data_IF_728454708084
#
_entry.id   IF_728454708084
#
_cell.length_a   1.000
_cell.length_b   1.000
_cell.length_c   1.000
_cell.angle_alpha   90.00
_cell.angle_beta   90.00
_cell.angle_gamma   90.00
#
_symmetry.space_group_name_H-M   'P 1'
#
loop_
_entity.id
_entity.type
_entity.pdbx_description
1 polymer ?
#
# COMPACT_ATOMS: atom_id res chain seq x y z
N UNK A 1 -156.56 -102.29 -13.57
CA UNK A 1 -157.00 -101.35 -12.79
C UNK A 1 -156.67 -100.14 -12.52
N UNK A 2 -157.10 -99.17 -13.36
CA UNK A 2 -158.14 -97.97 -13.14
C UNK A 2 -157.46 -97.16 -11.78
N UNK A 3 -156.67 -96.59 -12.08
CA UNK A 3 -157.69 -95.28 -11.84
C UNK A 3 -156.82 -94.18 -12.54
N UNK A 4 -157.97 -93.28 -12.71
CA UNK A 4 -158.34 -91.75 -13.62
C UNK A 4 -157.46 -90.47 -12.70
N UNK A 5 -157.40 -89.75 -13.02
CA UNK A 5 -157.69 -88.19 -12.65
C UNK A 5 -156.22 -87.07 -12.13
N UNK A 6 -156.21 -86.17 -12.31
CA UNK A 6 -156.77 -85.02 -13.30
C UNK A 6 -155.72 -83.97 -13.71
N UNK A 7 -156.03 -83.63 -14.94
CA UNK A 7 -155.26 -82.38 -15.10
C UNK A 7 -154.92 -80.61 -14.39
N UNK A 8 -154.37 -80.40 -14.10
CA UNK A 8 -154.15 -79.18 -13.16
C UNK A 8 -154.12 -78.00 -13.90
N UNK A 9 -154.89 -76.78 -13.06
CA UNK A 9 -155.13 -75.72 -13.95
C UNK A 9 -153.79 -74.67 -14.47
N UNK A 10 -154.26 -73.66 -15.07
CA UNK A 10 -153.59 -72.83 -15.68
C UNK A 10 -153.13 -71.24 -14.70
N UNK A 11 -154.32 -71.22 -13.59
CA UNK A 11 -153.82 -70.25 -12.45
C UNK A 11 -152.88 -70.58 -11.49
N UNK A 12 -152.73 -71.53 -11.46
CA UNK A 12 -151.43 -71.72 -10.39
C UNK A 12 -149.85 -71.66 -11.17
N UNK A 13 -149.84 -71.73 -12.23
CA UNK A 13 -148.43 -71.78 -12.93
C UNK A 13 -148.29 -69.83 -13.24
N UNK A 14 -149.15 -69.28 -13.02
CA UNK A 14 -148.79 -67.73 -13.06
C UNK A 14 -148.55 -67.00 -11.65
N UNK A 15 -148.28 -67.94 -10.66
CA UNK A 15 -148.33 -66.83 -9.38
C UNK A 15 -147.06 -67.77 -8.50
N UNK A 16 -146.77 -68.67 -9.33
CA UNK A 16 -144.84 -69.16 -9.26
C UNK A 16 -144.07 -68.18 -10.26
N UNK A 17 -144.98 -67.97 -11.37
CA UNK A 17 -143.76 -67.09 -12.07
C UNK A 17 -143.71 -65.81 -12.19
N UNK A 18 -144.70 -64.88 -10.98
CA UNK A 18 -144.72 -63.93 -10.85
C UNK A 18 -143.62 -63.51 -9.85
N UNK A 19 -143.77 -64.56 -8.38
CA UNK A 19 -143.17 -64.78 -7.32
C UNK A 19 -141.74 -64.99 -7.58
N UNK A 20 -141.14 -65.47 -8.85
CA UNK A 20 -139.53 -65.67 -9.43
C UNK A 20 -139.09 -63.92 -9.72
N UNK A 21 -139.77 -63.58 -10.28
CA UNK A 21 -139.71 -62.46 -11.08
C UNK A 21 -139.21 -61.23 -10.07
N UNK A 22 -140.11 -61.08 -8.70
CA UNK A 22 -139.84 -59.85 -7.87
C UNK A 22 -139.17 -60.49 -7.00
N UNK A 23 -138.25 -61.10 -7.05
CA UNK A 23 -136.94 -61.94 -6.50
C UNK A 23 -136.07 -61.63 -6.88
N UNK A 24 -135.79 -62.07 -8.44
CA UNK A 24 -134.94 -61.35 -9.34
C UNK A 24 -134.76 -59.86 -9.57
N UNK A 25 -135.77 -59.31 -9.42
CA UNK A 25 -135.43 -57.57 -9.38
C UNK A 25 -134.77 -57.50 -8.11
N UNK A 26 -135.21 -57.90 -6.96
CA UNK A 26 -134.86 -57.64 -5.66
C UNK A 26 -133.62 -57.94 -5.69
N UNK A 27 -132.40 -59.12 -6.31
CA UNK A 27 -131.45 -59.27 -6.29
C UNK A 27 -130.72 -58.12 -6.90
N UNK A 28 -131.41 -57.57 -7.96
CA UNK A 28 -130.86 -56.46 -8.54
C UNK A 28 -130.50 -55.02 -8.47
N UNK A 29 -131.54 -55.23 -7.54
CA UNK A 29 -131.13 -53.82 -6.89
C UNK A 29 -129.83 -53.67 -5.74
N UNK A 30 -130.28 -54.96 -5.14
CA UNK A 30 -128.73 -55.03 -3.73
C UNK A 30 -127.75 -54.87 -4.28
N UNK A 31 -127.11 -55.78 -5.68
CA UNK A 31 -126.16 -55.66 -6.73
C UNK A 31 -125.82 -54.01 -6.78
N UNK A 32 -126.96 -53.54 -7.89
CA UNK A 32 -126.46 -52.13 -8.19
C UNK A 32 -126.11 -51.05 -6.70
N UNK A 33 -126.70 -51.45 -5.54
CA UNK A 33 -126.40 -50.23 -4.86
C UNK A 33 -125.36 -50.85 -3.89
N UNK A 34 -124.67 -52.30 -3.68
CA UNK A 34 -123.45 -52.47 -3.66
C UNK A 34 -122.42 -52.07 -4.57
N UNK A 35 -122.58 -52.11 -5.71
CA UNK A 35 -121.79 -51.29 -6.90
C UNK A 35 -121.94 -49.91 -6.35
N UNK A 36 -122.70 -49.32 -5.90
CA UNK A 36 -122.50 -47.43 -5.62
C UNK A 36 -122.36 -47.42 -4.32
N UNK A 37 -122.31 -48.13 -3.33
CA UNK A 37 -121.55 -48.07 -2.44
C UNK A 37 -120.04 -47.93 -1.94
N UNK A 38 -119.20 -49.92 -2.96
CA UNK A 38 -118.16 -49.72 -3.34
C UNK A 38 -117.29 -48.83 -4.60
N UNK A 39 -118.02 -48.26 -5.20
CA UNK A 39 -117.58 -46.93 -5.48
C UNK A 39 -117.07 -45.64 -5.41
N UNK A 40 -118.15 -45.64 -4.42
CA UNK A 40 -117.85 -44.28 -3.18
C UNK A 40 -117.11 -44.81 -2.31
N UNK A 41 -116.54 -45.69 -1.86
CA UNK A 41 -115.46 -45.90 -0.94
C UNK A 41 -114.18 -45.68 -1.47
N UNK A 42 -114.04 -46.17 -2.85
CA UNK A 42 -112.73 -46.42 -3.86
C UNK A 42 -112.46 -44.69 -4.28
N UNK A 43 -113.88 -43.90 -4.23
CA UNK A 43 -113.53 -42.35 -4.70
C UNK A 43 -113.02 -41.50 -3.26
N UNK A 44 -113.24 -42.08 -2.39
CA UNK A 44 -113.01 -41.23 -1.06
C UNK A 44 -111.85 -41.69 -0.43
N UNK A 45 -111.13 -42.88 -0.88
CA UNK A 45 -110.03 -43.32 -0.59
C UNK A 45 -109.19 -42.88 -1.46
N UNK A 46 -109.11 -42.67 -3.19
CA UNK A 46 -108.27 -42.24 -3.82
C UNK A 46 -108.22 -40.23 -3.11
N UNK A 47 -109.45 -39.58 -2.80
CA UNK A 47 -108.86 -38.45 -2.72
C UNK A 47 -108.42 -38.69 -1.15
N UNK A 48 -108.25 -39.19 -0.40
CA UNK A 48 -107.18 -38.90 0.47
C UNK A 48 -106.17 -39.33 0.39
N UNK A 49 -105.60 -40.09 -0.07
CA UNK A 49 -104.29 -40.67 -0.68
C UNK A 49 -103.46 -39.16 -1.57
N UNK A 50 -104.51 -38.80 -2.43
CA UNK A 50 -103.84 -37.42 -3.29
C UNK A 50 -103.71 -36.19 -2.10
N UNK A 51 -104.63 -35.72 -0.92
CA UNK A 51 -104.12 -34.85 -0.15
C UNK A 51 -102.86 -35.24 1.14
N UNK A 52 -102.72 -36.42 1.23
CA UNK A 52 -101.74 -36.52 2.51
C UNK A 52 -100.02 -37.12 1.42
N UNK A 53 -99.73 -37.54 0.06
CA UNK A 53 -98.67 -37.57 0.01
C UNK A 53 -97.77 -36.51 -1.46
N UNK A 54 -98.66 -35.96 -1.72
CA UNK A 54 -98.37 -34.93 -2.78
C UNK A 54 -98.09 -33.17 -2.29
N UNK A 55 -99.31 -33.23 -1.16
CA UNK A 55 -99.05 -31.97 -0.71
C UNK A 55 -97.50 -31.71 0.36
N UNK A 56 -96.97 -32.76 1.14
CA UNK A 56 -95.32 -32.37 1.97
C UNK A 56 -94.34 -32.65 0.62
N UNK A 57 -94.62 -33.00 -0.26
CA UNK A 57 -93.41 -32.96 -1.74
C UNK A 57 -93.02 -31.89 -1.97
N UNK A 58 -94.00 -30.61 -2.11
CA UNK A 58 -93.97 -29.67 -2.21
C UNK A 58 -93.32 -28.85 -1.66
N UNK A 59 -93.44 -28.98 -0.10
CA UNK A 59 -92.58 -28.31 0.76
C UNK A 59 -91.38 -28.47 1.24
N UNK A 60 -91.36 -29.86 1.08
CA UNK A 60 -89.70 -30.41 1.01
C UNK A 60 -89.04 -30.33 -0.22
N UNK A 61 -89.30 -30.01 -1.25
CA UNK A 61 -88.59 -29.55 -2.78
C UNK A 61 -87.93 -27.86 -2.20
N UNK A 62 -88.87 -26.98 -2.16
CA UNK A 62 -88.74 -25.70 -1.40
C UNK A 62 -87.78 -25.84 -0.36
N UNK A 63 -87.89 -26.62 0.53
CA UNK A 63 -87.06 -26.37 1.51
C UNK A 63 -85.57 -26.95 1.29
N UNK A 64 -85.40 -27.52 0.21
CA UNK A 64 -84.49 -28.53 -0.41
C UNK A 64 -83.54 -27.36 -1.19
N UNK A 65 -84.55 -26.44 -1.93
CA UNK A 65 -83.89 -25.67 -2.91
C UNK A 65 -83.55 -24.11 -2.06
N UNK A 66 -83.79 -24.07 -0.84
CA UNK A 66 -83.60 -23.38 0.21
C UNK A 66 -82.33 -23.59 0.86
N UNK A 67 -82.24 -24.65 1.43
CA UNK A 67 -81.03 -24.94 2.06
C UNK A 67 -79.72 -25.27 1.06
N UNK A 68 -79.95 -25.61 -0.15
CA UNK A 68 -79.02 -25.99 -1.41
C UNK A 68 -78.68 -24.17 -2.02
N UNK A 69 -79.22 -23.59 -1.91
CA UNK A 69 -78.93 -21.69 -2.06
C UNK A 69 -78.44 -21.62 -0.81
N UNK A 70 -78.29 -21.78 0.23
CA UNK A 70 -78.35 -21.06 1.35
C UNK A 70 -76.27 -22.08 1.66
N UNK A 71 -76.21 -23.54 1.05
CA UNK A 71 -74.80 -23.81 1.34
C UNK A 71 -74.24 -23.31 0.00
N UNK A 72 -74.39 -23.41 -1.18
CA UNK A 72 -74.31 -22.55 -2.12
C UNK A 72 -73.83 -21.04 -1.72
N UNK A 73 -74.45 -20.62 -1.68
CA UNK A 73 -74.02 -18.74 -0.56
C UNK A 73 -72.95 -19.04 0.67
N UNK A 74 -73.01 -20.03 1.52
CA UNK A 74 -72.17 -20.79 2.43
C UNK A 74 -70.74 -21.16 1.72
N UNK A 75 -70.74 -21.55 0.54
CA UNK A 75 -69.28 -21.95 -0.18
C UNK A 75 -69.20 -20.68 -0.50
N UNK A 76 -69.79 -20.10 -1.37
CA UNK A 76 -68.98 -19.02 -1.99
C UNK A 76 -68.51 -18.18 -1.42
N UNK A 77 -68.78 -17.44 0.07
CA UNK A 77 -68.39 -16.90 0.99
C UNK A 77 -67.13 -17.59 1.76
N UNK A 78 -67.18 -18.92 2.03
CA UNK A 78 -65.81 -19.90 2.63
C UNK A 78 -64.71 -19.79 1.48
N UNK A 79 -65.16 -19.85 0.14
CA UNK A 79 -64.47 -19.75 -0.82
C UNK A 79 -63.74 -18.27 -0.83
N UNK A 80 -64.18 -16.76 -0.73
CA UNK A 80 -64.33 -15.76 -0.82
C UNK A 80 -63.35 -15.78 0.73
N UNK A 81 -63.33 -16.07 1.61
CA UNK A 81 -62.37 -15.68 2.76
C UNK A 81 -61.14 -16.70 2.85
N UNK A 82 -61.37 -17.72 2.01
CA UNK A 82 -59.73 -18.25 1.71
C UNK A 82 -59.12 -17.66 0.62
N UNK A 83 -59.57 -17.32 -0.50
CA UNK A 83 -58.82 -16.15 -1.18
C UNK A 83 -58.30 -15.15 -0.53
N UNK A 84 -59.31 -14.06 0.31
CA UNK A 84 -58.56 -13.16 1.09
C UNK A 84 -57.42 -13.64 2.30
N UNK A 85 -57.45 -14.56 2.53
CA UNK A 85 -56.43 -15.35 3.63
C UNK A 85 -55.52 -15.63 2.77
N UNK A 86 -55.44 -16.35 1.31
CA UNK A 86 -54.22 -16.13 0.57
C UNK A 86 -53.79 -15.27 0.59
N UNK A 87 -54.18 -14.56 -0.28
CA UNK A 87 -53.87 -12.99 -0.72
C UNK A 87 -53.12 -12.32 0.51
N UNK A 88 -53.83 -12.02 1.55
CA UNK A 88 -53.32 -11.45 2.81
C UNK A 88 -51.62 -12.67 3.51
N UNK A 89 -52.09 -13.64 3.14
CA UNK A 89 -50.97 -14.28 3.53
C UNK A 89 -49.44 -14.08 2.53
N UNK A 90 -50.23 -14.15 0.98
CA UNK A 90 -48.99 -13.54 0.33
C UNK A 90 -48.36 -11.70 0.45
N UNK A 91 -49.54 -11.20 0.80
CA UNK A 91 -49.18 -9.72 0.99
C UNK A 91 -48.05 -9.66 2.20
N UNK A 92 -48.50 -10.49 3.40
CA UNK A 92 -47.52 -10.36 3.82
C UNK A 92 -46.20 -10.94 3.93
N UNK A 93 -46.25 -12.15 3.24
CA UNK A 93 -44.78 -12.83 2.18
C UNK A 93 -43.70 -11.84 1.53
N UNK A 94 -44.48 -11.35 0.75
CA UNK A 94 -43.92 -9.90 0.64
C UNK A 94 -43.26 -8.88 1.46
N UNK A 95 -44.07 -8.13 2.04
CA UNK A 95 -43.37 -7.42 3.56
C UNK A 95 -42.78 -8.06 3.95
N UNK A 96 -42.61 -9.84 4.88
CA UNK A 96 -41.51 -9.86 5.29
C UNK A 96 -40.21 -9.99 4.20
N UNK A 97 -40.44 -10.31 3.02
CA UNK A 97 -39.11 -10.32 1.83
C UNK A 97 -38.49 -8.76 1.92
N UNK A 98 -39.63 -7.94 2.01
CA UNK A 98 -39.14 -6.38 1.92
C UNK A 98 -38.63 -5.72 3.06
N UNK A 99 -38.70 -6.38 4.33
CA UNK A 99 -38.40 -5.77 5.54
C UNK A 99 -36.40 -6.56 5.44
N UNK A 100 -36.85 -7.95 5.15
CA UNK A 100 -35.51 -8.78 4.82
C UNK A 100 -34.69 -8.10 4.39
N UNK A 101 -34.98 -7.44 2.89
CA UNK A 101 -34.12 -6.88 2.41
C UNK A 101 -33.53 -5.65 2.92
N UNK A 102 -34.12 -4.68 3.10
CA UNK A 102 -34.14 -3.52 3.75
C UNK A 102 -33.13 -3.56 4.93
N UNK A 103 -33.18 -4.60 5.75
CA UNK A 103 -32.26 -5.15 6.77
C UNK A 103 -30.83 -5.28 6.27
N UNK A 104 -30.79 -6.17 5.28
CA UNK A 104 -29.56 -6.53 4.81
C UNK A 104 -29.06 -5.32 4.12
N UNK A 105 -29.55 -4.60 3.07
CA UNK A 105 -29.11 -3.24 3.20
C UNK A 105 -28.67 -2.35 4.16
N UNK A 106 -29.47 -2.16 5.42
CA UNK A 106 -29.28 -1.28 6.53
C UNK A 106 -27.70 -1.99 6.85
N UNK A 107 -27.43 -3.26 7.32
CA UNK A 107 -26.58 -4.10 7.86
C UNK A 107 -25.14 -3.81 6.40
N UNK A 108 -24.88 -4.06 5.42
CA UNK A 108 -24.05 -3.25 4.61
C UNK A 108 -23.82 -1.98 4.65
N UNK A 109 -24.89 -0.94 4.86
CA UNK A 109 -24.16 0.10 5.42
C UNK A 109 -23.99 0.93 6.54
N UNK A 110 -24.35 -0.11 7.75
CA UNK A 110 -23.47 -0.14 9.08
C UNK A 110 -21.78 -0.55 8.79
N UNK A 111 -21.69 -1.67 7.92
CA UNK A 111 -20.66 -2.31 7.96
C UNK A 111 -19.64 -1.36 6.77
N UNK A 112 -20.02 -0.55 5.60
CA UNK A 112 -19.29 0.55 5.36
C UNK A 112 -18.86 1.51 6.16
N UNK A 113 -20.26 2.13 7.15
CA UNK A 113 -19.55 3.19 7.48
C UNK A 113 -18.39 2.75 8.80
N UNK A 114 -19.05 1.79 9.52
CA UNK A 114 -17.34 1.08 9.82
C UNK A 114 -16.35 0.90 9.58
N UNK A 115 -16.01 0.53 8.53
CA UNK A 115 -15.32 0.39 7.47
C UNK A 115 -14.34 1.63 7.35
N UNK A 116 -15.31 2.97 6.81
CA UNK A 116 -14.70 4.20 7.09
C UNK A 116 -14.69 4.85 8.03
N UNK A 117 -14.71 4.44 9.25
CA UNK A 117 -14.62 4.69 10.25
C UNK A 117 -13.08 4.05 10.75
N UNK A 118 -12.67 3.20 10.64
CA UNK A 118 -11.17 2.70 10.48
C UNK A 118 -10.40 2.99 9.69
N UNK A 119 -10.87 4.08 8.57
CA UNK A 119 -9.94 4.19 8.03
C UNK A 119 -9.64 5.76 8.34
N UNK A 120 -10.24 6.66 8.72
CA UNK A 120 -10.27 8.31 9.11
C UNK A 120 -8.84 7.86 10.38
N UNK A 121 -8.65 7.12 10.62
CA UNK A 121 -7.34 7.02 11.72
C UNK A 121 -5.84 7.27 10.87
N UNK A 122 -6.11 5.80 10.22
CA UNK A 122 -4.76 5.87 9.01
C UNK A 122 -4.66 6.84 8.09
N UNK A 123 -5.53 7.81 7.78
CA UNK A 123 -5.43 8.60 6.79
C UNK A 123 -4.92 10.23 8.07
N UNK A 124 -5.60 10.44 9.18
CA UNK A 124 -4.51 11.08 10.24
C UNK A 124 -3.20 11.04 10.83
N UNK A 125 -2.77 9.75 10.24
CA UNK A 125 -1.55 8.81 10.57
C UNK A 125 -0.81 9.30 9.31
N UNK A 126 -1.16 9.32 8.14
CA UNK A 126 -0.56 9.73 7.05
C UNK A 126 -0.16 11.01 6.92
N UNK A 127 -1.18 11.93 7.41
CA UNK A 127 -1.29 13.35 7.34
C UNK A 127 -0.29 13.75 8.69
N UNK A 128 -0.03 13.14 9.95
CA UNK A 128 1.13 13.42 10.52
C UNK A 128 2.72 12.68 10.11
N UNK A 129 2.26 11.90 9.23
CA UNK A 129 3.86 11.48 8.45
C UNK A 129 4.11 12.46 7.34
N UNK A 130 3.41 12.63 6.54
CA UNK A 130 3.49 14.25 6.02
C UNK A 130 3.86 15.38 6.66
N UNK A 131 3.20 15.71 7.04
CA UNK A 131 3.84 16.97 8.37
C UNK A 131 5.18 16.63 8.87
N UNK A 132 5.34 15.73 9.53
CA UNK A 132 7.20 15.38 9.70
C UNK A 132 7.72 15.15 8.61
N UNK A 133 7.71 14.54 7.39
CA UNK A 133 8.26 14.85 6.11
C UNK A 133 8.77 16.34 5.68
N UNK A 134 7.89 17.02 6.06
CA UNK A 134 7.97 18.48 5.41
C UNK A 134 8.47 19.04 6.24
N UNK A 135 8.39 19.17 7.15
CA UNK A 135 9.43 19.46 8.08
C UNK A 135 10.99 19.35 7.78
N UNK A 136 10.65 18.40 8.50
CA UNK A 136 12.26 17.32 7.74
C UNK A 136 13.13 18.14 6.18
N UNK A 137 12.09 18.06 5.32
CA UNK A 137 12.97 18.63 4.11
C UNK A 137 12.95 20.19 4.50
N UNK A 138 12.17 20.65 5.13
CA UNK A 138 12.57 22.25 5.30
C UNK A 138 13.82 22.35 5.97
N UNK A 139 14.32 21.75 7.05
CA UNK A 139 15.33 21.96 7.35
C UNK A 139 16.60 21.37 6.69
N UNK A 140 16.60 20.05 6.34
CA UNK A 140 17.50 20.25 4.91
C UNK A 140 17.59 21.38 4.17
N UNK A 141 16.64 22.21 4.00
CA UNK A 141 16.52 22.94 2.43
C UNK A 141 18.04 23.95 3.38
N UNK A 142 17.42 24.59 4.66
CA UNK A 142 17.48 25.51 5.24
C UNK A 142 19.60 25.29 5.81
N UNK A 143 19.48 24.04 6.00
CA UNK A 143 20.77 23.48 6.22
C UNK A 143 21.72 23.92 5.15
N UNK A 144 21.49 23.31 3.92
CA UNK A 144 21.77 23.11 2.55
C UNK A 144 22.14 24.68 1.92
N UNK A 145 20.96 25.53 2.45
CA UNK A 145 21.12 27.42 1.78
C UNK A 145 22.51 27.71 2.84
N UNK A 146 22.84 27.29 3.59
CA UNK A 146 23.51 28.05 5.15
C UNK A 146 24.92 27.31 4.59
N UNK A 147 24.94 25.90 3.98
CA UNK A 147 26.11 25.43 3.65
C UNK A 147 26.85 25.67 2.54
N UNK A 148 25.95 25.86 2.05
CA UNK A 148 25.75 26.83 -0.03
C UNK A 148 26.34 28.44 0.31
N UNK A 149 25.91 29.06 1.29
CA UNK A 149 26.55 30.43 1.53
C UNK A 149 27.24 31.03 2.22
N UNK A 150 28.13 29.92 3.26
CA UNK A 150 29.33 29.34 3.68
C UNK A 150 30.44 28.96 3.00
N UNK A 151 29.77 28.01 1.77
CA UNK A 151 31.01 28.08 1.08
C UNK A 151 31.10 29.17 -0.09
N UNK A 152 30.70 29.61 -0.62
CA UNK A 152 30.68 30.78 -1.15
C UNK A 152 31.22 32.31 -0.20
N UNK A 153 30.92 32.05 0.67
CA UNK A 153 31.70 33.31 1.61
C UNK A 153 33.12 32.90 1.68
N UNK A 154 33.84 31.36 1.47
CA UNK A 154 35.10 31.12 1.99
C UNK A 154 35.92 31.40 0.56
N UNK A 155 34.84 31.10 -0.51
CA UNK A 155 35.22 31.64 -1.95
C UNK A 155 35.33 32.72 -2.38
N UNK A 156 34.50 33.79 -1.35
CA UNK A 156 34.55 35.07 -1.80
C UNK A 156 35.51 35.76 -1.20
N UNK A 157 36.24 35.12 0.20
CA UNK A 157 36.81 35.81 1.03
C UNK A 157 38.40 36.19 0.28
N UNK A 158 38.31 34.77 -0.54
CA UNK A 158 39.34 34.40 -1.54
C UNK A 158 41.27 34.53 -0.28
N UNK A 159 41.02 34.07 0.65
CA UNK A 159 42.14 33.78 1.74
C UNK A 159 42.49 32.28 0.99
N UNK A 160 41.51 31.29 0.96
CA UNK A 160 42.14 30.10 0.53
C UNK A 160 42.57 29.92 -0.85
N UNK A 161 42.27 30.17 -1.44
CA UNK A 161 42.38 30.41 -3.31
C UNK A 161 44.45 31.64 -2.99
N UNK A 162 44.43 31.95 -2.13
CA UNK A 162 45.60 33.40 -1.88
C UNK A 162 46.63 32.32 -1.38
N UNK A 163 45.97 31.83 -0.15
CA UNK A 163 46.52 30.33 0.31
C UNK A 163 47.59 29.40 -0.64
N UNK A 164 46.23 28.78 -1.00
CA UNK A 164 47.22 27.93 -2.38
C UNK A 164 47.51 28.06 -3.25
N UNK A 165 47.77 29.61 -3.61
CA UNK A 165 48.56 30.61 -4.75
C UNK A 165 50.05 30.40 -4.24
N UNK A 166 49.66 30.98 -2.47
CA UNK A 166 51.36 31.32 -2.21
C UNK A 166 52.17 29.80 -2.30
N UNK A 167 51.28 29.17 -1.57
CA UNK A 167 51.70 27.38 -1.24
C UNK A 167 52.56 27.05 -3.04
N UNK A 168 51.52 27.01 -3.83
CA UNK A 168 51.96 27.04 -5.55
C UNK A 168 53.43 27.50 -6.13
N UNK A 169 53.32 29.22 -5.03
CA UNK A 169 54.71 29.59 -5.85
C UNK A 169 55.86 29.34 -4.98
N UNK A 170 55.71 28.95 -3.62
CA UNK A 170 57.12 28.47 -3.33
C UNK A 170 57.26 27.11 -3.43
N UNK A 171 56.32 26.40 -3.73
CA UNK A 171 56.96 24.92 -4.52
C UNK A 171 57.55 25.28 -5.53
N UNK A 172 56.79 26.04 -6.54
CA UNK A 172 57.72 26.70 -8.09
C UNK A 172 59.09 27.01 -7.70
N UNK A 173 59.07 27.87 -6.58
CA UNK A 173 60.54 28.77 -6.63
C UNK A 173 61.33 27.34 -5.74
N UNK A 174 60.82 26.39 -5.22
CA UNK A 174 61.78 25.06 -4.56
C UNK A 174 62.36 24.20 -5.62
N UNK A 175 61.61 24.07 -7.17
CA UNK A 175 62.06 23.50 -7.69
C UNK A 175 62.89 23.76 -8.62
N UNK A 176 62.82 25.35 -9.24
CA UNK A 176 63.75 25.59 -9.75
C UNK A 176 65.48 26.13 -9.04
N UNK A 177 64.91 26.05 -7.45
CA UNK A 177 66.61 25.84 -6.35
C UNK A 177 67.18 24.88 -6.83
N UNK A 178 66.39 23.42 -6.98
CA UNK A 178 66.90 22.26 -7.10
C UNK A 178 67.32 22.06 -8.14
N UNK A 179 66.37 22.68 -9.58
CA UNK A 179 67.09 22.32 -10.78
C UNK A 179 68.26 23.31 -11.06
N UNK A 180 68.29 24.81 -10.52
CA UNK A 180 69.98 25.40 -10.18
C UNK A 180 70.61 24.35 -9.48
N UNK A 181 70.98 23.84 -8.38
CA UNK A 181 71.74 22.86 -7.52
C UNK A 181 72.27 21.68 -8.88
N UNK A 182 71.05 20.84 -9.87
CA UNK A 182 71.36 20.09 -10.26
C UNK A 182 72.28 20.58 -11.90
N UNK A 183 72.30 21.70 -12.10
CA UNK A 183 73.08 22.52 -13.16
C UNK A 183 74.40 22.80 -12.78
N UNK A 184 74.41 23.90 -11.27
CA UNK A 184 75.27 23.51 -10.81
C UNK A 184 76.81 22.53 -10.65
N UNK A 185 75.84 21.20 -10.76
CA UNK A 185 76.84 20.07 -10.40
C UNK A 185 77.41 19.75 -11.89
N UNK A 186 77.05 19.65 -12.56
CA UNK A 186 76.97 19.53 -14.21
C UNK A 186 78.14 20.74 -14.24
N UNK A 187 78.25 21.62 -13.57
CA UNK A 187 79.02 22.44 -14.28
C UNK A 187 78.55 23.82 -14.94
N UNK A 188 77.25 23.90 -15.26
CA UNK A 188 76.41 24.68 -15.85
C UNK A 188 76.10 25.86 -15.51
N UNK A 189 77.03 26.99 -15.14
CA UNK A 189 76.82 27.93 -14.36
C UNK A 189 75.76 29.12 -14.77
N UNK A 190 75.58 29.06 -16.16
CA UNK A 190 74.91 29.76 -16.97
C UNK A 190 73.40 29.41 -16.67
N UNK A 191 72.94 28.29 -16.87
CA UNK A 191 71.58 27.85 -16.27
C UNK A 191 71.33 28.03 -15.05
N UNK A 192 72.28 27.87 -13.91
CA UNK A 192 72.15 27.63 -12.89
C UNK A 192 71.97 29.21 -12.09
N UNK A 193 72.30 29.71 -13.13
CA UNK A 193 72.52 31.59 -12.86
C UNK A 193 71.01 31.61 -13.21
N UNK A 194 70.56 31.56 -13.79
CA UNK A 194 69.26 31.84 -14.74
C UNK A 194 67.88 31.42 -13.91
N UNK A 195 68.00 30.17 -13.15
CA UNK A 195 67.30 29.41 -12.29
C UNK A 195 66.83 29.77 -11.32
N UNK A 196 68.25 30.02 -10.66
CA UNK A 196 68.64 31.29 -9.31
C UNK A 196 67.79 32.65 -9.23
N UNK A 197 68.01 33.14 -10.47
CA UNK A 197 67.40 34.45 -10.74
C UNK A 197 65.82 34.18 -10.63
N UNK A 198 65.42 32.56 -11.65
CA UNK A 198 63.89 33.24 -12.01
C UNK A 198 63.26 32.10 -10.42
N UNK A 199 63.72 32.39 -9.67
CA UNK A 199 63.23 31.43 -8.22
C UNK A 199 63.34 32.92 -7.73
N UNK A 200 64.51 33.21 -7.62
CA UNK A 200 64.12 35.09 -6.67
C UNK A 200 63.42 35.74 -7.10
N UNK A 201 62.84 35.89 -8.58
CA UNK A 201 61.74 36.80 -8.86
C UNK A 201 60.51 36.31 -8.13
N UNK A 202 60.09 35.23 -8.62
CA UNK A 202 58.61 34.45 -7.81
C UNK A 202 58.85 35.00 -6.24
N UNK A 203 59.74 34.81 -5.61
CA UNK A 203 59.41 34.53 -4.21
C UNK A 203 60.11 36.49 -3.52
N UNK A 204 60.40 37.27 -4.76
CA UNK A 204 59.94 38.80 -4.33
C UNK A 204 58.79 39.43 -5.04
N UNK A 205 57.94 38.84 -5.58
CA UNK A 205 56.52 38.62 -6.63
C UNK A 205 55.58 38.51 -5.10
N UNK A 206 55.76 37.30 -4.70
CA UNK A 206 55.25 37.03 -3.95
C UNK A 206 55.59 37.41 -2.68
N UNK A 207 56.62 38.26 -1.58
CA UNK A 207 56.57 38.98 -0.60
C UNK A 207 55.93 39.99 -0.53
N UNK A 208 55.31 40.87 -1.72
CA UNK A 208 54.78 42.11 -1.97
C UNK A 208 53.36 41.72 -1.43
N UNK A 209 52.36 40.73 -2.03
CA UNK A 209 51.19 40.49 -1.46
C UNK A 209 51.15 39.20 -0.23
N UNK A 210 52.57 38.84 0.43
CA UNK A 210 52.29 38.46 1.85
C UNK A 210 52.17 38.51 3.10
N UNK A 211 51.29 37.88 4.17
CA UNK A 211 51.73 38.69 5.29
C UNK A 211 53.19 38.92 6.00
N UNK A 212 53.10 39.55 7.16
CA UNK A 212 54.13 40.37 7.72
C UNK A 212 55.11 39.12 8.05
N UNK A 213 54.61 37.97 8.99
CA UNK A 213 55.16 36.82 9.35
C UNK A 213 55.54 36.47 8.15
N UNK A 214 54.99 35.82 7.03
CA UNK A 214 55.50 35.50 5.56
C UNK A 214 56.83 36.31 5.51
N UNK A 215 56.43 37.73 4.68
CA UNK A 215 57.92 38.42 4.70
C UNK A 215 58.96 38.36 5.13
N UNK A 216 59.02 38.17 6.19
CA UNK A 216 60.29 37.52 7.23
C UNK A 216 61.02 36.54 6.69
N UNK A 217 60.56 35.21 6.52
CA UNK A 217 60.59 34.01 5.78
C UNK A 217 60.93 34.30 4.50
N UNK A 218 60.14 35.16 3.47
CA UNK A 218 60.80 34.95 2.03
C UNK A 218 61.99 35.79 2.15
N UNK A 219 62.14 36.70 2.92
CA UNK A 219 63.19 37.69 3.29
C UNK A 219 64.69 36.37 3.43
N UNK A 220 64.63 35.90 4.43
CA UNK A 220 65.49 35.18 4.46
C UNK A 220 65.72 34.37 3.38
N UNK A 221 65.23 33.66 2.83
CA UNK A 221 65.18 32.94 1.24
C UNK A 221 65.76 33.42 0.31
N UNK A 222 65.52 34.69 0.06
CA UNK A 222 65.54 35.26 -0.94
C UNK A 222 67.11 36.01 -1.04
N UNK A 223 67.26 36.45 0.62
CA UNK A 223 68.83 36.87 1.08
C UNK A 223 69.82 35.48 0.75
N UNK A 224 69.65 34.08 0.83
CA UNK A 224 70.40 33.15 0.25
C UNK A 224 70.43 33.20 -0.85
N UNK A 225 69.38 33.39 -1.65
CA UNK A 225 69.76 33.26 -2.97
C UNK A 225 70.30 33.73 -3.79
N UNK A 226 70.60 35.23 -3.15
CA UNK A 226 71.34 36.42 -3.57
C UNK A 226 72.62 36.57 -3.21
N UNK A 227 72.92 35.73 -1.90
CA UNK A 227 74.07 35.22 -1.57
C UNK A 227 74.60 34.33 -2.70
N UNK A 228 74.11 33.01 -3.15
CA UNK A 228 74.12 32.26 -3.93
C UNK A 228 75.04 32.76 -5.35
N UNK A 229 73.61 34.26 -5.74
CA UNK A 229 74.32 34.54 -7.09
C UNK A 229 75.54 35.36 -7.33
N UNK A 230 75.85 36.03 -6.20
CA UNK A 230 77.24 36.79 -5.76
C UNK A 230 78.55 35.83 -5.81
N UNK A 231 78.02 34.27 -5.51
CA UNK A 231 79.14 33.90 -5.55
C UNK A 231 79.45 33.09 -6.98
N UNK A 232 78.37 33.26 -8.08
CA UNK A 232 78.75 32.80 -9.70
C UNK A 232 79.39 33.62 -10.31
N UNK A 233 79.95 33.84 -10.93
CA UNK A 233 80.48 32.23 -11.06
C UNK A 233 82.20 31.67 -10.43
N UNK A 234 82.24 32.57 -9.72
CA UNK A 234 83.74 32.48 -9.13
C UNK A 234 83.73 31.66 -7.70
N UNK A 235 82.98 31.28 -7.58
CA UNK A 235 82.78 30.32 -5.98
C UNK A 235 81.46 29.73 -6.54
N UNK A 236 81.69 28.57 -7.36
CA UNK A 236 80.18 27.69 -7.60
C UNK A 236 80.00 26.48 -6.11
N UNK A 237 81.02 26.04 -5.51
CA UNK A 237 81.21 25.03 -4.23
C UNK A 237 80.27 26.05 -2.74
N UNK A 238 80.73 27.29 -2.75
CA UNK A 238 79.86 28.26 -1.89
C UNK A 238 78.91 28.62 -2.54
N UNK A 239 77.88 28.54 -3.40
CA UNK A 239 77.23 29.43 -3.71
C UNK A 239 75.92 27.50 -4.15
N UNK A 240 76.06 26.47 -4.39
CA UNK A 240 75.68 25.42 -4.10
C UNK A 240 75.16 25.09 -2.45
N UNK A 241 76.16 25.70 -1.72
CA UNK A 241 76.04 25.60 -0.13
C UNK A 241 74.63 26.73 0.26
N UNK A 242 74.88 28.27 -0.82
CA UNK A 242 73.94 28.62 -0.14
C UNK A 242 72.48 28.22 -0.81
N UNK A 243 72.36 27.43 -1.66
CA UNK A 243 71.05 26.70 -2.62
C UNK A 243 70.67 26.18 -1.44
N UNK A 244 71.56 24.81 -0.90
CA UNK A 244 71.04 24.21 -0.06
C UNK A 244 70.17 24.28 1.17
N UNK A 245 71.00 25.82 1.85
CA UNK A 245 70.64 26.31 2.85
C UNK A 245 69.01 27.01 2.27
N UNK A 246 69.35 27.62 1.63
CA UNK A 246 67.80 28.19 0.95
C UNK A 246 66.27 27.17 0.94
N UNK A 247 67.06 25.73 0.22
CA UNK A 247 65.77 24.72 0.04
C UNK A 247 65.41 24.01 1.42
N UNK A 248 66.67 24.23 2.27
CA UNK A 248 66.20 23.58 3.67
C UNK A 248 65.85 24.46 4.50
N UNK A 249 65.72 25.84 4.14
CA UNK A 249 64.71 26.63 4.89
C UNK A 249 63.21 26.60 4.20
N UNK A 250 63.06 26.24 2.62
CA UNK A 250 61.40 26.34 2.03
C UNK A 250 60.89 24.80 2.44
N UNK A 251 61.60 23.80 2.41
CA UNK A 251 60.99 22.48 2.07
C UNK A 251 60.91 22.28 4.17
N UNK A 252 61.65 22.60 5.01
CA UNK A 252 61.44 22.32 6.58
C UNK A 252 61.26 23.47 6.91
N UNK A 253 60.51 23.92 6.62
CA UNK A 253 59.18 25.28 7.76
C UNK A 253 60.15 24.82 9.20
N UNK A 254 60.75 25.96 9.82
CA UNK A 254 61.25 25.80 11.45
C UNK A 254 60.02 24.90 12.24
N UNK A 255 60.26 23.63 12.31
CA UNK A 255 59.28 23.02 13.38
C UNK A 255 59.31 23.85 14.31
N UNK A 256 57.81 24.08 14.63
CA UNK A 256 57.47 24.80 15.92
C UNK A 256 58.74 24.62 16.98
N UNK A 257 58.71 25.85 17.23
CA UNK A 257 59.85 26.31 18.60
C UNK A 257 59.78 24.99 20.16
N UNK A 258 60.24 23.85 19.69
CA UNK A 258 60.46 23.35 20.67
C UNK A 258 60.48 24.15 21.81
N UNK A 259 58.56 23.97 22.14
CA UNK A 259 58.54 24.58 23.78
C UNK A 259 59.44 24.21 24.35
N UNK A 260 60.24 25.06 25.44
CA UNK A 260 61.42 24.28 26.49
C UNK A 260 60.53 23.60 27.25
N UNK A 261 60.91 22.23 26.96
CA UNK A 261 60.88 21.33 28.28
C UNK A 261 61.14 22.07 28.81
N UNK A 262 60.55 22.39 29.73
CA UNK A 262 61.03 22.61 31.45
C UNK A 262 61.65 21.53 31.93
N UNK A 263 63.17 21.38 32.02
CA UNK A 263 63.75 20.59 32.83
C UNK A 263 63.37 20.21 34.25
N UNK A 264 62.86 19.63 34.48
CA UNK A 264 62.86 18.62 35.73
C UNK A 264 63.17 19.76 37.20
N UNK A 265 62.57 20.57 38.23
CA UNK A 265 63.01 20.09 39.47
C UNK A 265 64.83 19.90 39.87
N UNK A 266 65.38 21.02 39.95
CA UNK A 266 66.66 20.54 40.33
C UNK A 266 66.38 19.92 41.98
N UNK A 267 66.43 18.66 42.30
CA UNK A 267 66.32 18.13 43.53
C UNK A 267 68.12 18.05 43.79
N UNK A 268 68.28 18.46 44.87
CA UNK A 268 69.74 18.54 44.88
C UNK A 268 70.82 17.04 44.72
N UNK A 269 71.79 17.24 44.68
CA UNK A 269 72.72 15.93 44.52
C UNK A 269 74.08 16.36 45.30
N UNK A 270 74.71 16.14 46.54
CA UNK A 270 75.60 16.86 46.79
C UNK A 270 77.19 16.54 46.02
N UNK A 271 78.41 17.13 45.97
CA UNK A 271 78.75 17.19 45.75
C UNK A 271 80.25 15.61 46.51
N UNK A 272 80.94 15.00 45.40
CA UNK A 272 82.03 14.53 45.96
C UNK A 272 83.45 14.32 44.72
N UNK A 273 83.91 15.06 44.95
CA UNK A 273 85.29 14.83 43.92
C UNK A 273 85.84 13.27 43.68
N UNK A 274 86.87 13.42 42.29
CA UNK A 274 88.03 12.85 42.58
C UNK A 274 88.30 11.70 40.93
N UNK A 275 89.26 12.12 40.41
CA UNK A 275 90.76 11.77 39.53
C UNK A 275 90.74 10.37 39.28
N UNK A 276 91.36 10.63 38.03
CA UNK A 276 91.77 8.73 37.36
C UNK A 276 91.80 8.46 35.83
N UNK A 277 92.88 9.40 35.33
CA UNK A 277 93.62 8.72 34.27
C UNK A 277 93.31 7.10 33.39
N UNK A 278 93.35 7.51 32.04
CA UNK A 278 93.81 6.67 30.90
C UNK A 278 93.29 5.14 30.25
N UNK A 279 93.50 5.21 29.10
CA UNK A 279 94.28 4.40 27.88
C UNK A 279 92.72 3.37 27.74
N UNK A 280 92.46 2.91 26.38
CA UNK A 280 93.08 2.07 25.71
C UNK A 280 92.09 2.12 24.36
N UNK A 281 93.01 1.82 23.28
CA UNK A 281 92.22 1.32 21.51
C UNK A 281 92.18 -0.04 21.96
N UNK A 282 91.55 -0.91 21.30
CA UNK A 282 91.36 -1.28 20.12
C UNK A 282 90.44 -1.47 19.00
N UNK A 283 90.82 -1.02 17.34
CA UNK A 283 89.83 -1.87 16.89
C UNK A 283 90.29 -3.29 16.12
N UNK A 284 89.23 -4.36 15.15
CA UNK A 284 89.72 -4.04 13.92
C UNK A 284 88.32 -4.64 13.28
N UNK A 285 88.48 -4.31 11.90
CA UNK A 285 87.85 -4.72 10.90
C UNK A 285 86.77 -6.06 10.73
N UNK A 286 86.42 -5.82 9.20
CA UNK A 286 85.53 -6.98 8.79
C UNK A 286 84.42 -6.29 7.49
N UNK A 287 84.91 -5.77 6.56
CA UNK A 287 84.97 -6.25 5.09
C UNK A 287 83.43 -6.71 4.21
N UNK A 288 83.52 -5.99 3.37
CA UNK A 288 82.67 -6.44 1.58
C UNK A 288 81.80 -7.88 1.79
N UNK A 289 80.81 -7.68 1.46
CA UNK A 289 79.76 -8.24 0.18
C UNK A 289 78.81 -8.07 -0.71
N UNK A 290 79.28 -7.32 -1.79
CA UNK A 290 78.43 -7.42 -2.96
C UNK A 290 77.00 -8.49 -3.43
N UNK A 291 76.54 -8.59 -3.69
CA UNK A 291 75.94 -8.86 -5.05
C UNK A 291 74.14 -8.18 -5.48
N UNK A 292 74.27 -7.86 -6.76
CA UNK A 292 72.94 -7.37 -7.14
C UNK A 292 72.14 -8.58 -7.94
N UNK A 293 71.14 -8.59 -8.19
CA UNK A 293 69.70 -9.18 -9.24
C UNK A 293 68.92 -7.98 -9.55
N UNK A 294 69.14 -7.50 -10.95
CA UNK A 294 67.50 -6.97 -11.41
C UNK A 294 66.80 -8.30 -11.57
N UNK A 295 65.54 -7.79 -12.08
CA UNK A 295 65.31 -7.66 -13.38
C UNK A 295 63.62 -6.90 -13.63
N UNK A 296 63.54 -5.79 -14.33
CA UNK A 296 62.35 -5.50 -14.69
C UNK A 296 61.23 -5.93 -15.56
N UNK A 297 60.09 -6.01 -15.61
CA UNK A 297 59.32 -6.62 -16.84
C UNK A 297 57.91 -5.25 -17.18
N UNK A 298 57.94 -4.97 -18.40
CA UNK A 298 57.40 -3.63 -18.61
C UNK A 298 55.81 -4.61 -19.30
N UNK A 299 54.71 -4.02 -19.03
CA UNK A 299 53.62 -3.62 -20.06
C UNK A 299 53.28 -4.27 -20.94
N UNK A 300 52.57 -4.25 -21.97
CA UNK A 300 51.05 -2.87 -21.80
C UNK A 300 49.77 -3.85 -22.02
N UNK A 301 48.16 -3.04 -21.74
CA UNK A 301 47.38 -2.83 -22.19
C UNK A 301 46.37 -3.14 -23.49
N UNK A 302 44.78 -3.15 -23.71
CA UNK A 302 44.12 -3.18 -23.59
C UNK A 302 43.05 -4.05 -24.50
N UNK A 303 42.10 -4.33 -23.83
CA UNK A 303 40.00 -4.48 -24.34
C UNK A 303 38.98 -3.95 -23.41
N UNK A 304 38.25 -3.46 -23.85
CA UNK A 304 36.74 -2.86 -24.88
C UNK A 304 36.06 -3.85 -24.52
N UNK A 305 34.70 -3.37 -23.95
CA UNK A 305 33.30 -2.40 -25.10
C UNK A 305 32.54 -2.10 -24.18
N UNK A 306 32.04 -1.23 -24.53
CA UNK A 306 30.85 -0.24 -23.89
C UNK A 306 29.78 -0.46 -25.24
N UNK A 307 28.22 -0.83 -24.89
CA UNK A 307 27.43 -1.16 -25.91
C UNK A 307 26.13 -0.47 -24.84
N UNK A 308 25.61 1.20 -25.77
CA UNK A 308 24.38 2.02 -25.32
C UNK A 308 23.75 1.33 -26.88
N UNK A 309 22.25 0.85 -26.37
CA UNK A 309 21.16 0.92 -27.92
C UNK A 309 20.02 2.33 -26.79
N UNK A 310 19.69 3.20 -27.67
CA UNK A 310 18.63 3.84 -27.57
C UNK A 310 17.26 2.98 -28.19
N UNK A 311 16.12 3.15 -28.38
CA UNK A 311 14.76 2.79 -28.93
C UNK A 311 14.12 3.70 -28.56
N UNK A 312 13.32 4.89 -29.58
CA UNK A 312 12.31 5.70 -29.74
C UNK A 312 11.15 5.33 -31.16
N UNK A 313 10.00 4.85 -29.84
CA UNK A 313 8.94 5.54 -31.39
C UNK A 313 7.25 4.83 -30.79
N UNK A 314 6.56 6.52 -30.81
CA UNK A 314 5.24 6.62 -30.33
C UNK A 314 4.63 6.24 -31.69
N UNK A 315 3.16 5.97 -31.22
CA UNK A 315 1.70 5.76 -32.32
C UNK A 315 1.59 5.79 -33.37
N UNK A 316 0.36 5.50 -34.19
CA UNK A 316 -1.11 5.87 -33.68
C UNK A 316 -1.82 5.39 -32.73
#
# INVERSE_FOLDING_TARGET
MSNSQPPLSAGERFSIAVGAFFRAVLRLIIVVLAGVILAGLLYMGFVLIYQQAILPARENSARLSLLETQQASQNEQFSQRLERLQQQVTDMGNQIILLQDESAGLKSDVELIQSTQQAYPLQLKRLDDLEKKLAEVRKISTEALQLAQENQQTLANGDFLNEVEYQLTVLKSALLIQRARVYLSQANLGLARDEIRAARLLLVELQQTASEEQKAELAAWIGRLDSALVNLPDRPVMAASDLQAAENLILLPPLLEETPLAPLAVEETPQMTSTGALTASPTPAGTLELTPTGTLTASPTPAGTLTLTPTPSPTP
#
